data_IF_297054180314
#
_entry.id   IF_297054180314
#
_cell.length_a   1.000
_cell.length_b   1.000
_cell.length_c   1.000
_cell.angle_alpha   90.00
_cell.angle_beta   90.00
_cell.angle_gamma   90.00
#
_symmetry.space_group_name_H-M   'P 1'
#
loop_
_entity.id
_entity.type
_entity.pdbx_description
1 polymer ?
#
# COMPACT_ATOMS: atom_id res chain seq x y z
N UNK A 1 0.89 28.30 -3.49
CA UNK A 1 0.28 26.84 -3.60
C UNK A 1 1.42 25.69 -3.59
N UNK A 2 2.16 25.02 -3.64
CA UNK A 2 2.61 24.11 -3.53
C UNK A 2 2.02 22.97 -4.80
N UNK A 3 2.95 22.63 -5.49
CA UNK A 3 2.48 21.55 -6.67
C UNK A 3 2.24 20.24 -5.94
N UNK A 4 1.27 19.53 -5.84
CA UNK A 4 0.46 18.85 -5.26
C UNK A 4 1.41 17.88 -5.10
N UNK A 5 2.47 16.93 -6.00
CA UNK A 5 3.10 16.08 -6.06
C UNK A 5 4.65 16.28 -4.88
N UNK A 6 5.21 17.66 -4.67
CA UNK A 6 5.33 18.45 -3.53
C UNK A 6 5.23 17.71 -1.72
N UNK A 7 3.96 17.79 -1.72
CA UNK A 7 3.65 16.96 -0.82
C UNK A 7 3.80 15.58 -0.57
N UNK A 8 3.69 14.96 -1.97
CA UNK A 8 3.93 13.31 -1.90
C UNK A 8 5.15 12.86 -1.93
N UNK A 9 6.08 14.21 -2.69
CA UNK A 9 7.20 13.50 -2.34
C UNK A 9 7.74 13.80 -0.79
N UNK A 10 7.59 14.94 0.01
CA UNK A 10 8.09 14.85 1.04
C UNK A 10 7.76 14.21 1.82
N UNK A 11 6.35 13.08 1.99
CA UNK A 11 5.37 11.78 2.71
C UNK A 11 6.67 10.67 2.34
N UNK A 12 7.03 10.67 1.32
CA UNK A 12 7.77 9.64 1.39
C UNK A 12 8.83 9.74 1.08
N UNK A 13 9.24 10.72 1.36
CA UNK A 13 10.71 10.87 1.91
C UNK A 13 11.09 10.60 3.16
N UNK A 14 9.95 11.36 4.00
CA UNK A 14 9.03 11.35 5.44
C UNK A 14 9.66 9.69 5.95
N UNK A 15 8.49 9.16 5.09
CA UNK A 15 8.70 7.41 5.09
C UNK A 15 9.93 6.95 5.33
N UNK A 16 10.46 6.84 4.07
CA UNK A 16 12.42 6.72 4.08
C UNK A 16 12.91 7.03 5.55
N UNK A 17 13.16 8.47 5.82
CA UNK A 17 13.74 8.54 6.73
C UNK A 17 13.34 7.68 7.91
N UNK A 18 12.14 7.54 8.25
CA UNK A 18 10.96 7.15 9.76
C UNK A 18 11.88 5.50 9.39
N UNK A 19 11.52 5.02 8.44
CA UNK A 19 12.09 3.19 8.21
C UNK A 19 13.68 3.32 8.76
N UNK A 20 14.39 3.95 8.00
CA UNK A 20 15.67 3.78 8.15
C UNK A 20 16.36 3.96 9.58
N UNK A 21 15.75 4.91 10.02
CA UNK A 21 15.94 5.41 11.57
C UNK A 21 15.30 4.06 12.54
N UNK A 22 13.89 3.92 12.19
CA UNK A 22 13.78 2.86 12.61
C UNK A 22 14.58 1.46 12.62
N UNK A 23 15.31 1.48 11.42
CA UNK A 23 15.98 -0.26 11.23
C UNK A 23 17.45 0.24 12.08
N UNK A 24 17.82 1.50 12.05
CA UNK A 24 19.16 1.45 12.77
C UNK A 24 18.61 1.37 14.27
N UNK A 25 17.49 2.09 14.80
CA UNK A 25 17.00 1.44 16.20
C UNK A 25 16.79 0.25 16.66
N UNK A 26 16.37 -0.31 15.73
CA UNK A 26 16.28 -1.60 16.10
C UNK A 26 17.61 -2.73 16.18
N UNK A 27 18.31 -2.06 15.21
CA UNK A 27 19.76 -2.99 14.90
C UNK A 27 20.73 -2.00 16.27
N UNK A 28 20.58 -1.23 17.08
CA UNK A 28 21.04 -0.47 18.81
C UNK A 28 20.45 -1.16 19.61
N UNK A 29 19.18 -1.76 19.25
CA UNK A 29 18.57 -2.38 20.48
C UNK A 29 18.61 -3.63 20.48
N UNK A 30 18.38 -4.46 19.26
CA UNK A 30 18.31 -6.27 18.53
C UNK A 30 19.11 -6.81 18.59
N UNK A 31 19.86 -8.25 18.33
CA UNK A 31 20.67 -8.46 17.84
C UNK A 31 20.14 -8.83 16.32
N UNK A 32 20.93 -8.67 15.39
CA UNK A 32 20.47 -9.00 14.58
C UNK A 32 19.92 -10.27 13.77
N UNK A 33 18.63 -10.72 13.61
CA UNK A 33 18.25 -11.87 13.21
C UNK A 33 18.65 -12.54 12.36
N UNK A 34 19.10 -11.47 11.11
CA UNK A 34 19.87 -12.33 9.77
C UNK A 34 21.36 -11.97 9.86
N UNK A 35 22.37 -13.26 10.31
CA UNK A 35 23.22 -12.75 9.94
C UNK A 35 24.14 -12.81 8.77
N UNK A 36 23.52 -13.29 7.40
CA UNK A 36 23.80 -13.42 6.46
C UNK A 36 25.10 -12.67 5.78
N UNK A 37 25.02 -11.02 5.91
CA UNK A 37 25.77 -10.12 5.86
C UNK A 37 27.02 -10.52 6.59
N UNK A 38 26.93 -10.69 7.95
CA UNK A 38 28.45 -10.96 8.55
C UNK A 38 29.24 -12.19 7.85
N UNK A 39 28.40 -12.85 7.08
CA UNK A 39 29.12 -14.38 7.04
C UNK A 39 29.61 -14.29 5.70
N UNK A 40 29.84 -13.24 5.27
CA UNK A 40 30.33 -13.08 3.73
C UNK A 40 32.77 -13.69 3.22
N UNK A 41 32.41 -14.83 3.08
CA UNK A 41 33.66 -15.58 2.91
C UNK A 41 34.25 -14.38 1.80
N UNK A 42 35.45 -14.16 1.81
CA UNK A 42 36.24 -13.91 0.86
C UNK A 42 36.08 -14.73 -0.70
N UNK A 43 36.00 -13.54 -1.73
CA UNK A 43 35.98 -14.20 -3.13
C UNK A 43 36.67 -15.54 -3.47
N UNK A 44 36.45 -16.75 -4.19
CA UNK A 44 37.14 -17.79 -4.61
C UNK A 44 38.32 -16.67 -5.36
N UNK A 45 37.63 -16.06 -6.31
CA UNK A 45 39.04 -15.44 -7.21
C UNK A 45 40.21 -14.54 -6.79
N UNK A 46 40.15 -14.20 -5.20
CA UNK A 46 40.86 -12.99 -4.58
C UNK A 46 42.27 -13.53 -4.31
N UNK A 47 43.38 -13.01 -4.41
CA UNK A 47 44.48 -13.23 -3.83
C UNK A 47 44.49 -13.22 -2.22
N UNK A 48 45.57 -13.69 -1.69
CA UNK A 48 45.22 -13.68 -0.01
C UNK A 48 45.87 -12.15 0.12
N UNK A 49 45.60 -11.53 1.22
CA UNK A 49 45.82 -10.12 1.77
C UNK A 49 45.62 -8.94 0.72
N UNK A 50 44.52 -8.08 1.00
CA UNK A 50 44.99 -6.60 1.15
C UNK A 50 44.34 -5.58 2.55
N UNK A 51 45.18 -5.81 3.25
CA UNK A 51 44.83 -5.03 5.08
C UNK A 51 44.23 -3.87 4.43
N UNK A 52 43.13 -3.45 4.38
CA UNK A 52 42.43 -2.51 4.09
C UNK A 52 42.70 -1.79 5.74
N UNK A 53 43.04 -0.43 5.94
CA UNK A 53 42.84 0.47 6.70
C UNK A 53 41.43 0.80 7.58
N UNK A 54 40.60 1.04 6.61
CA UNK A 54 39.04 1.18 7.05
C UNK A 54 38.25 -0.38 7.20
N UNK A 55 38.91 -1.53 7.15
CA UNK A 55 38.20 -3.14 6.96
C UNK A 55 36.96 -2.63 8.25
N UNK A 56 37.07 -2.54 9.39
CA UNK A 56 35.76 -2.28 10.68
C UNK A 56 34.74 -1.57 9.85
N UNK A 57 34.86 -0.25 9.07
CA UNK A 57 34.15 0.42 8.46
C UNK A 57 33.10 -0.51 6.93
N UNK A 58 33.97 -0.75 6.46
CA UNK A 58 33.81 -1.35 5.31
C UNK A 58 32.85 -2.43 5.98
N UNK A 59 32.99 -3.82 6.80
CA UNK A 59 32.70 -4.68 7.16
C UNK A 59 31.53 -4.17 8.12
N UNK A 60 30.99 -3.11 8.83
CA UNK A 60 29.90 -2.69 9.29
C UNK A 60 29.36 -2.03 8.38
N UNK A 61 29.58 -1.46 7.12
CA UNK A 61 28.46 -0.86 6.25
C UNK A 61 28.18 -1.76 5.73
N UNK A 62 29.46 -2.96 4.78
CA UNK A 62 28.56 -4.41 4.44
C UNK A 62 27.49 -5.20 5.19
N UNK A 63 27.90 -5.35 6.38
CA UNK A 63 26.83 -5.82 7.67
C UNK A 63 25.16 -5.10 7.46
N UNK A 64 24.97 -4.07 6.31
CA UNK A 64 23.59 -3.61 5.89
C UNK A 64 23.15 -4.36 4.96
N UNK A 65 23.84 -4.89 4.27
CA UNK A 65 22.84 -5.86 3.18
C UNK A 65 22.88 -7.14 3.51
N UNK A 66 21.30 -7.14 4.13
CA UNK A 66 20.52 -8.07 4.87
C UNK A 66 19.36 -8.58 3.69
N UNK A 67 19.01 -10.08 3.73
CA UNK A 67 18.29 -10.47 2.48
C UNK A 67 19.01 -10.40 0.88
N UNK A 68 17.80 -10.39 0.54
CA UNK A 68 18.08 -9.46 -0.75
C UNK A 68 19.06 -8.96 -1.54
N UNK A 69 19.78 -8.00 -0.28
CA UNK A 69 21.06 -7.14 -0.57
C UNK A 69 22.33 -7.98 -0.44
N UNK A 70 22.76 -9.11 -0.12
CA UNK A 70 23.54 -10.07 -0.25
C UNK A 70 23.79 -10.68 -1.42
N UNK A 71 22.31 -10.97 -1.87
CA UNK A 71 22.43 -11.43 -3.16
C UNK A 71 22.48 -10.41 -4.53
N UNK A 72 22.48 -9.47 -4.11
CA UNK A 72 22.54 -7.86 -5.12
C UNK A 72 24.16 -7.82 -4.87
N UNK A 73 24.96 -7.47 -3.68
CA UNK A 73 25.96 -6.97 -3.28
C UNK A 73 27.10 -8.00 -3.83
N UNK A 74 26.78 -9.25 -3.63
CA UNK A 74 28.39 -10.52 -4.13
C UNK A 74 28.58 -10.57 -5.36
N UNK A 75 27.47 -10.68 -6.27
CA UNK A 75 27.76 -10.97 -7.61
C UNK A 75 27.96 -9.47 -8.48
N UNK A 76 28.45 -8.25 -7.42
CA UNK A 76 29.12 -7.27 -7.98
C UNK A 76 30.18 -7.40 -7.31
N UNK A 77 30.70 -7.91 -6.44
CA UNK A 77 32.15 -7.74 -5.58
C UNK A 77 32.77 -8.94 -6.30
N UNK A 78 32.15 -10.11 -6.34
CA UNK A 78 32.69 -11.66 -6.91
C UNK A 78 32.44 -12.28 -8.21
N UNK A 79 31.70 -12.17 -8.53
CA UNK A 79 30.98 -12.44 -9.80
C UNK A 79 29.67 -13.59 -9.48
N UNK A 80 29.34 -14.02 -10.39
CA UNK A 80 28.60 -15.17 -9.80
C UNK A 80 29.24 -16.46 -9.57
N UNK A 81 29.22 -16.88 -7.98
CA UNK A 81 30.38 -17.81 -7.73
C UNK A 81 29.13 -18.79 -7.60
N UNK A 82 27.91 -18.66 -7.04
CA UNK A 82 27.36 -19.82 -6.61
C UNK A 82 25.58 -19.86 -6.94
N UNK A 83 25.54 -21.18 -7.45
CA UNK A 83 23.91 -21.45 -8.15
C UNK A 83 22.72 -20.48 -7.85
N UNK A 84 22.77 -19.90 -6.33
CA UNK A 84 21.48 -19.64 -5.99
C UNK A 84 21.80 -17.92 -6.44
N UNK A 85 22.88 -17.21 -7.01
CA UNK A 85 23.02 -16.12 -7.34
C UNK A 85 22.58 -15.83 -8.94
N UNK A 86 22.41 -16.92 -9.46
CA UNK A 86 22.25 -17.32 -10.97
C UNK A 86 20.52 -16.80 -10.74
N UNK A 87 19.59 -16.82 -10.05
CA UNK A 87 18.04 -16.49 -9.45
C UNK A 87 17.99 -14.85 -9.86
N UNK A 88 19.24 -13.95 -9.49
CA UNK A 88 18.86 -12.82 -9.54
C UNK A 88 19.35 -12.17 -11.04
N UNK A 89 18.90 -11.79 -12.15
CA UNK A 89 19.11 -10.98 -13.52
C UNK A 89 20.50 -10.74 -12.97
N UNK A 90 21.57 -11.16 -14.58
CA UNK A 90 22.21 -10.25 -14.31
C UNK A 90 22.43 -8.89 -14.79
N UNK A 91 23.09 -8.06 -14.12
CA UNK A 91 22.84 -6.66 -13.79
C UNK A 91 23.65 -6.54 -16.12
N UNK A 92 23.24 -5.71 -16.22
CA UNK A 92 23.37 -5.45 -18.25
C UNK A 92 24.47 -6.03 -18.39
N UNK A 93 24.29 -7.13 -19.29
CA UNK A 93 25.17 -7.86 -19.52
C UNK A 93 26.08 -7.31 -20.74
N UNK A 94 27.07 -6.64 -20.89
CA UNK A 94 28.16 -5.49 -21.13
C UNK A 94 28.83 -4.25 -20.48
N UNK A 95 28.74 -3.76 -19.40
CA UNK A 95 29.60 -3.37 -18.50
C UNK A 95 30.85 -4.05 -19.00
N UNK A 96 32.51 -3.33 -19.19
CA UNK A 96 33.07 -3.87 -19.03
C UNK A 96 33.17 -4.17 -17.20
N UNK A 97 34.43 -4.97 -16.93
CA UNK A 97 34.69 -5.28 -15.61
C UNK A 97 35.52 -4.21 -15.09
N UNK A 98 34.53 -3.37 -14.12
CA UNK A 98 34.73 -1.79 -13.52
C UNK A 98 35.91 -2.43 -12.10
N UNK A 99 36.57 -1.73 -12.13
CA UNK A 99 37.70 -1.92 -10.48
C UNK A 99 36.29 -2.37 -9.74
N UNK A 100 36.79 -4.07 -8.51
CA UNK A 100 35.77 -4.39 -8.08
C UNK A 100 35.39 -3.09 -6.63
N UNK A 101 34.88 -2.76 -6.71
CA UNK A 101 33.86 -1.91 -6.19
C UNK A 101 33.82 -1.97 -4.56
N UNK A 102 33.89 -1.74 -3.72
CA UNK A 102 34.40 -1.55 -2.75
C UNK A 102 33.14 -1.47 -2.13
N UNK A 103 32.58 -2.78 -1.08
CA UNK A 103 31.25 -3.19 -0.89
C UNK A 103 30.70 -2.17 -0.08
N UNK A 104 31.28 -1.69 1.01
CA UNK A 104 30.84 -0.10 1.83
C UNK A 104 29.60 0.32 0.78
N UNK A 105 30.67 1.19 -0.53
CA UNK A 105 30.15 1.99 -1.30
C UNK A 105 29.01 1.39 -2.31
N UNK A 106 29.14 -0.09 -2.43
CA UNK A 106 27.68 -0.82 -3.29
C UNK A 106 26.43 -1.11 -2.53
N UNK A 107 26.89 -1.24 -1.04
CA UNK A 107 25.91 -1.26 0.17
C UNK A 107 25.25 -0.42 0.28
N UNK A 108 25.97 0.94 0.17
CA UNK A 108 25.35 2.84 0.45
C UNK A 108 24.81 2.70 -0.73
N UNK A 109 25.43 2.65 -1.90
CA UNK A 109 24.30 2.99 -3.30
C UNK A 109 23.10 2.32 -3.75
N UNK A 110 23.10 0.99 -2.82
CA UNK A 110 21.75 0.54 -3.24
C UNK A 110 20.82 0.68 -2.20
N UNK A 111 20.89 1.14 -0.83
CA UNK A 111 20.21 1.79 0.00
C UNK A 111 20.11 3.33 -0.52
N UNK A 112 20.80 3.99 -1.00
CA UNK A 112 20.35 5.54 -1.75
C UNK A 112 19.37 5.34 -2.77
N UNK A 113 19.83 4.34 -3.88
CA UNK A 113 19.25 4.07 -5.03
C UNK A 113 17.61 3.75 -4.72
N UNK A 114 17.49 2.80 -4.20
CA UNK A 114 16.22 1.86 -3.50
C UNK A 114 15.33 3.19 -2.74
N UNK A 115 15.90 4.24 -2.06
CA UNK A 115 15.30 5.19 -1.14
C UNK A 115 14.77 6.08 -2.74
N UNK A 116 15.52 6.45 -3.14
CA UNK A 116 15.42 7.37 -4.44
C UNK A 116 14.26 6.95 -5.17
N UNK A 117 14.44 5.58 -6.04
CA UNK A 117 13.72 4.65 -6.82
C UNK A 117 12.15 4.40 -6.19
N UNK A 118 12.39 4.66 -4.29
CA UNK A 118 10.90 4.65 -4.22
C UNK A 118 10.18 5.82 -4.15
N UNK A 119 10.67 6.57 -3.69
CA UNK A 119 10.68 7.88 -3.91
C UNK A 119 9.71 8.83 -5.14
N UNK A 120 10.38 8.26 -6.25
CA UNK A 120 9.99 8.50 -7.63
C UNK A 120 8.85 8.28 -8.12
N UNK A 121 8.88 6.33 -7.67
CA UNK A 121 8.17 5.67 -8.07
C UNK A 121 6.41 5.89 -7.21
N UNK A 122 6.61 6.66 -6.35
CA UNK A 122 5.61 7.08 -5.31
C UNK A 122 4.98 8.60 -5.82
N UNK A 123 6.03 9.71 -6.82
CA UNK A 123 5.72 10.56 -7.41
C UNK A 123 4.83 10.44 -9.17
N UNK A 124 5.63 9.47 -9.66
CA UNK A 124 4.98 8.75 -10.63
C UNK A 124 3.81 7.99 -10.63
N UNK A 125 3.10 7.62 -9.84
CA UNK A 125 2.43 6.52 -9.61
C UNK A 125 0.82 7.72 -9.20
N UNK A 126 1.40 8.76 -8.44
CA UNK A 126 0.27 9.83 -8.36
C UNK A 126 -0.05 10.81 -9.50
N UNK A 127 1.05 10.93 -10.23
CA UNK A 127 0.77 11.58 -11.82
C UNK A 127 0.77 10.51 -12.46
N UNK A 128 0.60 9.04 -12.67
CA UNK A 128 -0.17 8.56 -13.57
C UNK A 128 -1.59 8.32 -13.19
N UNK A 129 -1.84 8.29 -11.73
CA UNK A 129 -3.37 8.10 -11.51
C UNK A 129 -4.20 9.41 -11.77
N UNK A 130 -3.31 10.55 -11.88
CA UNK A 130 -4.00 11.89 -12.11
C UNK A 130 -4.25 12.24 -13.54
N UNK A 131 -3.06 11.42 -14.23
CA UNK A 131 -3.48 11.70 -16.01
C UNK A 131 -4.72 10.46 -16.36
N UNK A 132 -4.49 9.73 -15.89
CA UNK A 132 -5.59 8.73 -16.38
C UNK A 132 -6.99 8.76 -15.88
N UNK A 133 -7.46 9.64 -14.57
CA UNK A 133 -8.45 10.24 -13.68
C UNK A 133 -9.17 11.29 -15.19
N UNK A 134 -7.74 12.30 -15.36
CA UNK A 134 -8.07 13.34 -16.36
C UNK A 134 -8.99 13.16 -17.48
N UNK A 135 -8.30 11.77 -18.28
CA UNK A 135 -8.04 11.03 -19.89
C UNK A 135 -9.95 10.46 -19.75
N UNK A 136 -10.07 9.73 -18.28
CA UNK A 136 -11.94 9.19 -18.85
C UNK A 136 -12.79 10.19 -18.15
N UNK A 137 -12.17 11.21 -17.05
CA UNK A 137 -13.72 11.81 -17.02
C UNK A 137 -13.93 12.72 -17.90
N UNK A 138 -12.89 13.92 -18.74
CA UNK A 138 -12.82 14.65 -19.95
C UNK A 138 -13.31 13.84 -21.07
N UNK A 139 -12.99 12.64 -21.27
CA UNK A 139 -13.28 11.74 -22.33
C UNK A 139 -14.67 11.14 -22.09
N UNK A 140 -15.11 10.76 -20.91
CA UNK A 140 -16.35 10.87 -20.60
C UNK A 140 -17.17 11.57 -20.78
N UNK A 141 -16.83 12.85 -20.45
CA UNK A 141 -17.76 14.04 -20.62
C UNK A 141 -17.70 14.60 -22.08
N UNK A 142 -16.77 14.31 -23.19
CA UNK A 142 -16.95 14.50 -24.23
C UNK A 142 -18.10 13.86 -24.91
N UNK A 143 -17.93 12.37 -25.06
CA UNK A 143 -18.62 11.41 -25.44
C UNK A 143 -20.28 11.35 -24.48
N UNK A 144 -20.49 12.36 -23.87
CA UNK A 144 -21.47 12.36 -22.64
C UNK A 144 -21.97 14.00 -24.29
N UNK A 145 -21.52 14.64 -24.30
CA UNK A 145 -21.82 15.67 -25.11
C UNK A 145 -21.67 15.62 -26.45
N UNK A 146 -21.40 14.22 -26.64
CA UNK A 146 -21.39 13.90 -28.38
C UNK A 146 -23.20 12.87 -28.24
N UNK A 147 -23.40 12.42 -27.54
CA UNK A 147 -24.80 11.65 -27.25
C UNK A 147 -24.48 10.13 -27.12
N UNK A 148 -22.85 10.16 -27.05
CA UNK A 148 -22.99 8.40 -26.82
C UNK A 148 -23.21 7.88 -25.60
N UNK A 149 -23.98 8.01 -24.84
CA UNK A 149 -24.06 7.94 -23.58
C UNK A 149 -23.67 6.41 -22.68
N UNK A 150 -23.42 5.66 -23.63
CA UNK A 150 -22.99 4.29 -23.02
C UNK A 150 -21.43 4.22 -22.96
N UNK A 151 -20.78 5.08 -24.04
CA UNK A 151 -19.33 4.71 -23.91
C UNK A 151 -18.68 6.30 -22.73
N UNK A 152 -19.47 7.00 -22.62
CA UNK A 152 -19.40 7.93 -21.90
C UNK A 152 -19.51 7.28 -20.29
N UNK A 153 -20.63 6.54 -19.95
CA UNK A 153 -21.30 6.13 -18.88
C UNK A 153 -19.24 4.97 -18.63
N UNK A 154 -18.90 4.57 -19.55
CA UNK A 154 -17.95 3.38 -19.23
C UNK A 154 -16.17 4.02 -19.07
N UNK A 155 -16.18 5.67 -19.70
CA UNK A 155 -15.17 6.08 -19.26
C UNK A 155 -15.34 6.71 -17.94
N UNK A 156 -16.98 7.47 -17.40
CA UNK A 156 -17.08 8.00 -16.16
C UNK A 156 -16.67 6.39 -14.92
N UNK A 157 -17.09 5.29 -15.23
CA UNK A 157 -17.17 4.03 -14.63
C UNK A 157 -15.19 3.89 -14.98
N UNK A 158 -14.68 3.89 -15.42
CA UNK A 158 -13.40 3.92 -15.26
C UNK A 158 -12.35 5.00 -14.77
N UNK A 159 -12.77 6.28 -14.54
CA UNK A 159 -12.67 7.45 -13.73
C UNK A 159 -12.35 7.10 -12.88
N UNK A 160 -13.12 6.16 -11.85
CA UNK A 160 -13.39 6.12 -10.80
C UNK A 160 -12.76 4.90 -10.04
N UNK A 161 -12.12 3.66 -10.68
CA UNK A 161 -10.95 2.86 -10.81
C UNK A 161 -10.04 3.43 -10.45
N UNK A 162 -9.85 4.67 -11.38
CA UNK A 162 -8.23 5.60 -11.15
C UNK A 162 -8.07 6.22 -10.08
N UNK A 163 -9.47 6.89 -9.56
CA UNK A 163 -9.57 7.50 -8.24
C UNK A 163 -11.06 7.52 -8.37
N UNK A 164 -11.16 7.29 -6.52
CA UNK A 164 -12.07 7.71 -5.67
C UNK A 164 -13.25 9.04 -6.48
N UNK A 165 -12.68 9.89 -6.73
CA UNK A 165 -13.50 11.02 -6.93
C UNK A 165 -14.25 10.81 -8.07
N UNK A 166 -13.76 10.03 -8.78
CA UNK A 166 -14.81 9.41 -10.08
C UNK A 166 -16.23 8.91 -9.83
N UNK A 167 -16.37 8.70 -8.27
CA UNK A 167 -18.27 8.25 -8.18
C UNK A 167 -18.92 9.59 -8.33
N UNK A 168 -18.55 10.67 -8.01
CA UNK A 168 -18.97 12.32 -8.24
C UNK A 168 -19.37 12.64 -9.55
N UNK A 169 -18.76 12.05 -10.51
CA UNK A 169 -19.07 11.81 -11.89
C UNK A 169 -20.56 11.18 -12.24
N UNK A 170 -21.28 10.48 -11.54
CA UNK A 170 -22.72 9.95 -11.62
C UNK A 170 -23.75 11.36 -11.75
N UNK A 171 -23.33 12.89 -10.85
CA UNK A 171 -23.49 13.75 -11.30
C UNK A 171 -24.11 14.32 -12.31
N UNK A 172 -23.39 13.79 -13.54
CA UNK A 172 -23.62 14.53 -14.88
C UNK A 172 -24.99 13.61 -14.86
N UNK A 173 -25.24 12.20 -15.26
CA UNK A 173 -26.54 11.85 -15.66
C UNK A 173 -27.37 12.17 -14.28
N UNK A 174 -27.31 12.33 -13.56
CA UNK A 174 -28.50 13.15 -12.06
C UNK A 174 -28.96 14.01 -12.96
N UNK A 175 -27.82 15.00 -13.37
CA UNK A 175 -28.12 16.95 -13.49
C UNK A 175 -29.15 16.40 -15.13
N UNK A 176 -28.29 15.72 -15.92
CA UNK A 176 -29.07 15.35 -17.52
C UNK A 176 -30.49 15.14 -17.04
N UNK A 177 -30.90 13.91 -15.97
CA UNK A 177 -32.17 13.49 -16.04
C UNK A 177 -33.01 14.50 -15.49
N UNK A 178 -32.72 15.63 -14.60
CA UNK A 178 -32.89 16.38 -13.92
C UNK A 178 -33.85 17.37 -14.99
N UNK A 179 -33.06 17.83 -15.82
CA UNK A 179 -33.46 18.51 -17.00
C UNK A 179 -34.65 17.89 -17.65
N UNK A 180 -34.59 16.63 -18.30
CA UNK A 180 -34.81 15.95 -18.98
C UNK A 180 -36.39 15.93 -18.33
N UNK A 181 -36.55 15.49 -17.14
CA UNK A 181 -37.68 15.59 -16.41
C UNK A 181 -38.23 16.62 -16.06
N UNK A 182 -37.76 17.92 -15.96
CA UNK A 182 -38.46 19.23 -16.29
C UNK A 182 -39.19 18.99 -17.46
N UNK A 183 -38.26 19.07 -18.18
CA UNK A 183 -38.69 19.19 -19.90
C UNK A 183 -40.06 18.46 -20.36
N UNK A 184 -40.06 17.27 -19.90
CA UNK A 184 -41.16 16.24 -19.95
C UNK A 184 -42.34 16.32 -19.03
N UNK A 185 -41.92 17.46 -17.79
CA UNK A 185 -42.90 17.19 -16.67
C UNK A 185 -43.77 18.56 -17.01
N UNK A 186 -42.88 19.48 -17.12
CA UNK A 186 -43.51 20.91 -17.46
C UNK A 186 -44.13 21.42 -18.87
N UNK A 187 -42.97 21.08 -19.84
CA UNK A 187 -43.22 21.53 -21.07
C UNK A 187 -43.85 20.47 -21.61
N UNK A 188 -43.61 19.25 -22.07
CA UNK A 188 -44.61 17.96 -22.75
C UNK A 188 -46.28 17.68 -21.64
N UNK A 189 -45.84 18.09 -20.64
CA UNK A 189 -47.01 16.88 -19.58
C UNK A 189 -47.42 15.80 -19.95
N UNK A 190 -45.90 14.89 -20.30
CA UNK A 190 -45.91 13.27 -20.05
C UNK A 190 -45.10 13.05 -19.09
N UNK A 191 -45.70 12.46 -18.51
CA UNK A 191 -45.20 11.77 -17.29
C UNK A 191 -44.66 10.48 -17.45
N UNK A 192 -44.98 9.37 -17.97
CA UNK A 192 -43.82 8.37 -19.08
C UNK A 192 -42.74 9.09 -19.00
N UNK A 193 -42.40 9.74 -19.83
CA UNK A 193 -40.89 10.36 -19.70
C UNK A 193 -40.15 11.17 -18.79
N UNK A 194 -40.66 11.72 -17.99
CA UNK A 194 -40.14 11.37 -16.42
C UNK A 194 -39.51 10.82 -16.11
N UNK A 195 -40.68 9.56 -15.60
CA UNK A 195 -40.19 8.16 -15.03
C UNK A 195 -39.21 7.21 -16.14
N UNK A 196 -39.22 7.40 -17.70
CA UNK A 196 -38.06 6.68 -18.56
C UNK A 196 -37.24 7.32 -18.26
N UNK A 197 -36.59 8.89 -17.92
CA UNK A 197 -35.53 9.64 -17.84
C UNK A 197 -35.09 9.50 -16.51
N UNK A 198 -35.85 9.24 -15.39
CA UNK A 198 -35.36 9.27 -13.94
C UNK A 198 -34.49 7.89 -13.89
N UNK A 199 -34.82 6.77 -14.67
CA UNK A 199 -34.84 5.18 -14.82
C UNK A 199 -33.39 5.33 -15.35
N UNK A 200 -33.26 5.54 -16.62
CA UNK A 200 -32.59 5.40 -17.16
C UNK A 200 -31.13 6.22 -16.50
N UNK A 201 -31.55 7.48 -15.66
CA UNK A 201 -30.37 8.07 -15.22
C UNK A 201 -29.68 7.23 -13.95
N UNK A 202 -30.65 6.70 -13.06
CA UNK A 202 -30.48 5.68 -12.16
C UNK A 202 -29.93 4.51 -12.24
N UNK A 203 -30.27 3.85 -13.56
CA UNK A 203 -29.25 2.92 -14.20
C UNK A 203 -27.87 3.33 -14.66
N UNK A 204 -27.43 4.06 -15.26
CA UNK A 204 -26.62 4.66 -15.47
C UNK A 204 -25.44 5.28 -14.35
N UNK A 205 -26.34 5.89 -13.43
CA UNK A 205 -25.32 5.79 -11.82
C UNK A 205 -24.70 4.65 -11.21
N UNK A 206 -25.46 3.72 -11.76
CA UNK A 206 -25.05 2.21 -10.50
C UNK A 206 -24.21 1.70 -11.46
N UNK A 207 -24.07 2.16 -12.46
CA UNK A 207 -22.51 1.28 -13.26
C UNK A 207 -21.65 2.26 -13.03
N UNK A 208 -21.82 3.26 -12.77
CA UNK A 208 -20.87 3.82 -11.97
C UNK A 208 -19.81 3.90 -10.54
N UNK A 209 -20.70 3.70 -10.18
CA UNK A 209 -20.39 2.88 -8.99
C UNK A 209 -19.78 1.67 -9.10
N UNK A 210 -20.45 0.95 -10.00
CA UNK A 210 -19.94 -0.87 -10.15
C UNK A 210 -18.47 -0.95 -9.65
N UNK A 211 -17.76 0.10 -10.12
CA UNK A 211 -16.35 -0.60 -9.65
C UNK A 211 -15.77 -0.10 -7.76
N UNK A 212 -16.44 0.72 -7.43
CA UNK A 212 -16.52 0.85 -5.77
C UNK A 212 -17.20 0.02 -5.23
N UNK A 213 -18.51 -0.75 -5.62
CA UNK A 213 -19.45 -2.19 -5.42
C UNK A 213 -18.88 -2.93 -5.45
N UNK A 214 -17.72 -3.05 -6.45
CA UNK A 214 -17.26 -4.60 -6.43
C UNK A 214 -16.04 -4.68 -5.67
N UNK A 215 -15.12 -3.51 -5.47
CA UNK A 215 -14.16 -3.86 -4.47
C UNK A 215 -14.82 -3.71 -2.95
N UNK A 216 -15.74 -3.17 -2.59
CA UNK A 216 -16.57 -3.45 -1.00
C UNK A 216 -17.02 -4.72 -1.03
N UNK A 217 -17.78 -5.57 -2.12
CA UNK A 217 -17.85 -6.78 -2.35
C UNK A 217 -16.42 -7.63 -2.25
N UNK A 218 -15.61 -7.75 -2.81
CA UNK A 218 -14.42 -8.52 -2.56
C UNK A 218 -13.78 -8.42 -1.36
N UNK A 219 -13.97 -7.20 -0.71
CA UNK A 219 -13.46 -7.22 0.66
C UNK A 219 -14.47 -7.49 1.87
N UNK A 220 -15.76 -7.95 1.36
CA UNK A 220 -16.68 -8.36 2.19
C UNK A 220 -16.53 -10.25 1.96
N UNK A 221 -16.35 -10.54 0.97
CA UNK A 221 -15.87 -12.28 0.53
C UNK A 221 -14.45 -12.67 0.84
N UNK A 222 -13.32 -12.05 1.16
CA UNK A 222 -12.35 -12.17 1.83
C UNK A 222 -12.31 -12.50 2.90
N UNK A 223 -12.92 -11.42 3.73
CA UNK A 223 -12.71 -11.19 5.01
C UNK A 223 -14.16 -11.83 6.13
N UNK A 224 -15.31 -11.64 5.12
CA UNK A 224 -16.40 -11.87 5.84
C UNK A 224 -17.14 -13.30 5.60
N UNK A 225 -16.79 -13.85 4.36
CA UNK A 225 -17.17 -15.40 3.86
C UNK A 225 -16.12 -16.12 4.38
N UNK A 226 -14.93 -16.22 3.32
CA UNK A 226 -14.02 -17.14 3.74
C UNK A 226 -12.69 -17.03 4.21
N UNK A 227 -12.77 -15.47 5.31
CA UNK A 227 -12.10 -15.28 7.04
C UNK A 227 -11.96 -16.81 7.23
N UNK A 228 -10.66 -17.35 7.83
CA UNK A 228 -11.01 -18.56 9.24
C UNK A 228 -10.91 -18.25 10.61
N UNK A 229 -11.43 -16.89 11.05
CA UNK A 229 -11.93 -16.29 12.34
C UNK A 229 -12.92 -16.88 12.57
N UNK A 230 -12.98 -17.43 13.73
CA UNK A 230 -13.94 -17.58 14.61
C UNK A 230 -14.97 -16.59 14.95
N UNK A 231 -14.32 -15.65 15.15
CA UNK A 231 -15.10 -14.01 15.05
C UNK A 231 -15.02 -13.23 14.44
N UNK A 232 -16.53 -12.78 13.96
CA UNK A 232 -16.75 -12.06 12.69
C UNK A 232 -16.38 -10.70 13.36
N UNK A 233 -15.99 -9.69 12.39
CA UNK A 233 -15.63 -8.67 12.57
C UNK A 233 -17.03 -7.81 12.64
N UNK A 234 -17.09 -6.69 13.57
CA UNK A 234 -18.55 -6.23 14.01
C UNK A 234 -18.71 -5.59 12.46
N UNK A 235 -18.00 -4.58 11.57
CA UNK A 235 -19.18 -4.52 10.22
C UNK A 235 -19.24 -5.65 9.45
N UNK A 236 -19.10 -6.79 9.77
CA UNK A 236 -19.32 -7.81 8.88
C UNK A 236 -20.89 -8.24 9.31
N UNK A 237 -21.63 -7.90 10.26
CA UNK A 237 -22.26 -7.90 11.28
C UNK A 237 -23.51 -6.60 11.03
N UNK A 238 -23.44 -5.68 10.22
CA UNK A 238 -23.75 -4.41 10.47
C UNK A 238 -25.03 -4.92 9.28
N UNK A 239 -25.92 -4.33 9.55
CA UNK A 239 -27.30 -4.15 8.68
C UNK A 239 -26.64 -3.55 6.74
N UNK A 240 -25.34 -2.82 6.83
CA UNK A 240 -24.67 -2.26 5.44
C UNK A 240 -23.42 -2.69 5.62
N UNK A 241 -22.74 -3.72 5.31
CA UNK A 241 -21.42 -3.71 5.70
C UNK A 241 -20.78 -3.25 4.37
N UNK A 242 -20.05 -1.44 5.52
CA UNK A 242 -18.89 -0.93 4.74
C UNK A 242 -18.13 -0.76 5.46
N UNK A 243 -16.93 -1.49 5.05
CA UNK A 243 -15.34 -1.82 5.40
C UNK A 243 -14.69 -0.90 5.50
N UNK A 244 -14.78 0.07 4.29
CA UNK A 244 -14.24 1.49 4.45
C UNK A 244 -14.81 2.35 5.62
N UNK A 245 -15.98 2.50 5.88
CA UNK A 245 -16.33 3.29 7.12
C UNK A 245 -16.14 2.85 8.34
N UNK A 246 -15.23 1.31 8.34
CA UNK A 246 -15.48 0.60 9.80
C UNK A 246 -13.70 1.31 10.10
N UNK A 247 -13.05 1.18 8.52
CA UNK A 247 -11.76 1.30 9.08
C UNK A 247 -11.38 2.87 9.30
N UNK A 248 -12.69 3.67 8.15
CA UNK A 248 -12.30 5.00 9.03
C UNK A 248 -12.85 5.73 10.61
N UNK A 249 -13.40 5.04 10.89
CA UNK A 249 -14.15 5.28 12.65
C UNK A 249 -13.23 4.69 13.49
N UNK A 250 -12.31 3.22 13.34
CA UNK A 250 -12.30 2.55 13.73
C UNK A 250 -10.38 2.56 14.31
N UNK A 251 -9.54 3.09 13.09
CA UNK A 251 -8.49 3.60 12.62
C UNK A 251 -7.97 4.47 12.84
N UNK A 252 -8.66 5.28 12.09
CA UNK A 252 -8.01 6.91 11.61
C UNK A 252 -9.03 7.79 12.58
N UNK A 253 -9.71 7.41 13.47
CA UNK A 253 -10.62 8.19 14.33
C UNK A 253 -11.19 9.59 13.75
N UNK A 254 -11.73 9.80 12.54
CA UNK A 254 -12.18 11.12 11.97
C UNK A 254 -13.48 11.49 11.81
N UNK A 255 -14.56 10.71 13.11
CA UNK A 255 -15.83 10.83 13.03
C UNK A 255 -15.58 12.75 13.90
N UNK A 256 -14.38 12.78 14.77
CA UNK A 256 -14.22 13.95 15.56
C UNK A 256 -14.42 15.38 14.64
N UNK A 257 -14.33 15.36 13.35
CA UNK A 257 -14.16 16.88 12.90
C UNK A 257 -14.93 17.54 11.94
N UNK A 258 -16.11 16.09 11.24
CA UNK A 258 -17.27 17.16 10.84
C UNK A 258 -18.11 15.95 10.70
N UNK A 259 -19.55 16.92 11.47
CA UNK A 259 -20.61 16.24 11.77
C UNK A 259 -21.83 16.22 10.77
N UNK A 260 -21.08 15.69 9.44
CA UNK A 260 -21.76 15.83 8.23
C UNK A 260 -22.00 14.95 7.83
N UNK A 261 -23.41 14.20 7.79
CA UNK A 261 -23.35 12.66 7.09
C UNK A 261 -23.09 12.03 5.91
N UNK A 262 -22.36 11.54 6.65
CA UNK A 262 -21.05 10.99 5.61
C UNK A 262 -21.39 9.67 5.13
N UNK A 263 -22.00 9.09 4.92
CA UNK A 263 -22.80 8.46 3.62
C UNK A 263 -22.44 8.84 2.08
N UNK A 264 -22.63 10.04 2.06
CA UNK A 264 -22.48 10.87 0.66
C UNK A 264 -21.32 11.28 0.07
N UNK A 265 -20.44 11.48 1.04
CA UNK A 265 -19.10 12.39 0.80
C UNK A 265 -18.09 11.63 1.73
N UNK A 266 -18.20 10.72 2.32
CA UNK A 266 -17.12 9.92 2.76
C UNK A 266 -17.07 8.66 1.47
N UNK A 267 -17.49 8.96 0.42
CA UNK A 267 -16.40 8.08 -0.29
C UNK A 267 -14.72 8.74 -0.03
N UNK A 268 -13.97 7.94 -1.14
CA UNK A 268 -12.15 8.02 -0.63
C UNK A 268 -11.67 9.36 -0.75
N UNK A 269 -11.97 10.54 -1.12
CA UNK A 269 -12.40 11.91 -1.70
C UNK A 269 -11.32 12.64 -0.98
N UNK A 270 -10.76 12.04 0.07
CA UNK A 270 -9.74 12.81 1.05
C UNK A 270 -8.40 11.30 1.06
N UNK A 271 -8.47 10.90 -0.02
CA UNK A 271 -7.23 9.52 0.08
C UNK A 271 -6.07 9.87 -1.36
N UNK A 272 -6.09 10.96 -1.20
CA UNK A 272 -4.43 11.58 -1.37
C UNK A 272 -3.12 11.01 -0.56
N UNK A 273 -4.18 11.10 0.76
CA UNK A 273 -3.16 10.47 1.84
C UNK A 273 -2.62 9.61 2.07
N UNK A 274 -3.14 8.58 1.54
CA UNK A 274 -2.38 7.24 1.43
C UNK A 274 -2.60 5.84 0.16
N UNK A 275 -1.39 6.36 -0.06
CA UNK A 275 -0.92 5.38 -1.15
C UNK A 275 -0.04 4.22 0.23
N UNK A 276 -0.81 3.01 0.24
CA UNK A 276 0.15 1.92 1.54
C UNK A 276 0.94 1.24 0.41
N UNK A 277 2.43 2.04 0.55
CA UNK A 277 3.67 1.53 0.19
C UNK A 277 4.15 2.43 1.53
N UNK A 278 4.83 1.42 2.20
CA UNK A 278 5.78 1.84 3.60
C UNK A 278 5.19 2.09 4.71
N UNK A 279 5.09 1.51 5.95
CA UNK A 279 5.07 1.84 7.12
C UNK A 279 3.55 2.82 7.61
N UNK A 280 2.99 1.41 8.30
CA UNK A 280 2.37 2.80 9.54
C UNK A 280 2.80 2.04 10.50
N UNK A 281 3.34 3.21 12.19
CA UNK A 281 2.75 2.49 13.01
C UNK A 281 1.57 2.67 13.36
N UNK A 282 1.25 1.81 12.89
CA UNK A 282 -1.05 0.89 12.44
C UNK A 282 0.04 -0.32 13.94
N UNK A 283 -0.53 0.00 14.81
CA UNK A 283 -0.89 -1.11 16.10
C UNK A 283 -1.34 -2.05 14.94
N UNK A 284 -1.04 -3.33 14.45
CA UNK A 284 -1.65 -4.05 13.82
C UNK A 284 -1.00 -5.53 14.42
N UNK A 285 -1.99 -5.34 15.68
CA UNK A 285 -2.26 -6.79 16.25
C UNK A 285 -2.67 -8.32 15.20
N UNK A 286 -1.87 -8.68 15.00
CA UNK A 286 -1.69 -10.15 14.65
C UNK A 286 -2.03 -10.86 15.65
N UNK A 287 -3.20 -11.66 15.48
CA UNK A 287 -3.56 -12.77 16.42
C UNK A 287 -3.50 -13.63 16.05
N UNK A 288 -2.13 -14.75 15.85
CA UNK A 288 -2.62 -16.16 15.32
C UNK A 288 -2.47 -17.51 16.17
N UNK A 289 -3.01 -17.97 15.90
CA UNK A 289 -3.91 -19.05 16.29
C UNK A 289 -3.18 -20.01 16.38
N UNK A 290 -2.45 -20.56 17.20
CA UNK A 290 -1.66 -21.93 17.39
C UNK A 290 -1.34 -22.29 18.91
N UNK A 291 -1.87 -23.24 19.55
CA UNK A 291 -1.94 -24.18 20.83
C UNK A 291 -1.52 -23.91 22.12
N UNK A 292 -2.22 -24.08 22.76
CA UNK A 292 -1.97 -24.52 24.32
C UNK A 292 -1.15 -24.75 25.30
N UNK A 293 -1.62 -24.19 26.64
CA UNK A 293 -0.65 -23.68 27.76
C UNK A 293 0.69 -24.41 27.97
N UNK A 294 1.79 -23.41 28.65
CA UNK A 294 2.74 -23.52 29.77
C UNK A 294 3.36 -22.27 30.51
N UNK A 295 2.20 -22.00 32.18
CA UNK A 295 3.05 -21.02 32.67
C UNK A 295 3.35 -19.63 32.92
N UNK A 296 2.15 -19.01 33.59
CA UNK A 296 1.34 -18.51 34.55
C UNK A 296 2.41 -16.67 34.20
N UNK A 297 1.42 -15.65 33.93
CA UNK A 297 1.07 -14.67 34.88
C UNK A 297 2.03 -13.30 34.18
N UNK A 298 1.94 -12.12 33.48
CA UNK A 298 1.31 -11.06 33.59
C UNK A 298 0.10 -10.32 33.19
N UNK A 299 -0.74 -9.88 33.87
CA UNK A 299 -2.75 -9.72 33.76
C UNK A 299 -2.51 -8.32 33.06
N UNK A 300 -3.19 -7.68 31.72
CA UNK A 300 -3.38 -6.34 30.96
C UNK A 300 -4.62 -6.08 31.28
N UNK A 301 -5.81 -4.95 31.53
CA UNK A 301 -6.20 -5.21 31.82
C UNK A 301 -7.54 -4.85 30.75
N UNK A 302 -8.55 -5.61 30.51
CA UNK A 302 -9.59 -5.75 29.06
C UNK A 302 -9.40 -6.74 28.08
N UNK A 303 -8.35 -7.80 28.98
CA UNK A 303 -8.51 -9.62 27.84
C UNK A 303 -9.10 -10.45 28.68
N UNK A 304 -9.96 -11.22 28.73
CA UNK A 304 -10.74 -12.37 29.38
C UNK A 304 -9.56 -13.38 29.16
N UNK A 305 -9.32 -14.00 30.58
CA UNK A 305 -8.23 -14.88 31.01
C UNK A 305 -8.19 -15.99 30.01
N UNK A 306 -8.70 -16.38 28.85
CA UNK A 306 -8.85 -17.74 28.45
C UNK A 306 -8.31 -17.44 26.87
N UNK A 307 -7.04 -16.31 26.36
CA UNK A 307 -7.01 -15.57 25.52
C UNK A 307 -5.33 -15.25 25.46
N UNK A 308 -4.41 -16.09 25.11
CA UNK A 308 -3.24 -15.37 25.31
C UNK A 308 -2.36 -14.47 24.42
N UNK A 309 -2.78 -13.40 25.44
CA UNK A 309 -2.31 -12.28 24.74
C UNK A 309 -0.75 -11.98 24.76
N UNK A 310 0.52 -12.49 23.71
CA UNK A 310 1.77 -11.62 24.09
C UNK A 310 2.31 -10.70 23.60
N UNK A 311 2.32 -10.10 24.24
CA UNK A 311 3.06 -8.58 24.16
C UNK A 311 3.92 -9.07 23.72
N UNK A 312 4.39 -8.95 22.74
CA UNK A 312 6.39 -9.32 22.11
C UNK A 312 7.02 -7.48 22.74
N UNK A 313 7.19 -7.82 24.18
CA UNK A 313 8.26 -6.98 24.44
C UNK A 313 9.59 -7.63 24.20
N UNK A 314 10.17 -7.26 23.17
CA UNK A 314 11.67 -7.29 23.09
C UNK A 314 12.47 -7.32 24.32
N UNK A 315 12.76 -8.63 24.82
CA UNK A 315 14.13 -8.58 25.56
C UNK A 315 14.21 -9.95 26.08
N UNK A 316 15.94 -10.47 25.73
CA UNK A 316 16.08 -11.25 27.02
C UNK A 316 16.46 -12.88 26.52
N UNK A 317 17.65 -13.17 26.27
CA UNK A 317 18.41 -14.94 26.27
C UNK A 317 17.66 -15.55 27.84
N UNK A 318 17.83 -17.22 27.36
CA UNK A 318 18.62 -17.98 27.79
C UNK A 318 18.11 -19.46 27.45
N UNK A 319 18.95 -19.94 27.26
CA UNK A 319 19.49 -21.44 27.43
C UNK A 319 18.50 -22.76 27.23
N UNK A 320 18.58 -23.89 26.47
CA UNK A 320 19.66 -25.06 26.38
C UNK A 320 19.61 -25.73 25.10
N UNK A 321 20.89 -25.73 24.36
CA UNK A 321 21.93 -27.28 24.81
C UNK A 321 21.49 -28.45 25.45
N UNK A 322 21.39 -29.37 23.88
CA UNK A 322 20.93 -30.91 24.26
C UNK A 322 21.70 -31.47 25.20
N UNK A 323 20.35 -32.33 25.97
CA UNK A 323 21.14 -33.68 26.23
C UNK A 323 19.48 -34.70 26.42
#
# INVERSE_FOLDING_TARGET
MEPPVAGVVRLAAASRVLVLALSLLARLLFRPYDTSASLTPPCLSAPASSSDPNASVSAAVSSLAVWDGVHFARPAECGYEYEQSFAFLPAPPGLPRAPRPIPAVLVLSGYVLNNVAFVAAAAYFYRYSESLYALFSLGGLLYLFSGANTVAVIMLALSGSARSNGALNAGYFCFQALLQAYDAAVRKKRPLLVVLALVAAALRSIFIFLPFFAFQAYGYLNICVHGNSEELRPWCKAKVPLLYGFIQSHYWSVHALFPINNSLYGGPTDSIAYIPTSVPLMKVVYCSPTSTPSHKNHVVPGCNPTVNCATVASGGLTQLVEA
#
